data_IF_774576057501
#
_entry.id   IF_774576057501
#
_cell.length_a   1.000
_cell.length_b   1.000
_cell.length_c   1.000
_cell.angle_alpha   90.00
_cell.angle_beta   90.00
_cell.angle_gamma   90.00
#
_symmetry.space_group_name_H-M   'P 1'
#
loop_
_entity.id
_entity.type
_entity.pdbx_description
1 polymer ?
#
# COMPACT_ATOMS: atom_id res chain seq x y z
N UNK A 1 4.76 7.04 -30.35
CA UNK A 1 3.38 7.12 -29.52
C UNK A 1 2.96 6.20 -28.06
N UNK A 2 4.08 6.70 -27.24
CA UNK A 2 4.94 5.82 -26.46
C UNK A 2 5.42 6.36 -25.07
N UNK A 3 4.56 7.32 -24.56
CA UNK A 3 4.34 8.78 -23.92
C UNK A 3 3.85 8.07 -22.70
N UNK A 4 1.97 7.47 -22.70
CA UNK A 4 1.31 7.27 -22.22
C UNK A 4 1.64 5.71 -21.31
N UNK A 5 2.56 5.24 -21.68
CA UNK A 5 2.83 3.60 -21.05
C UNK A 5 3.72 4.24 -19.59
N UNK A 6 4.48 5.21 -19.57
CA UNK A 6 5.20 5.72 -18.60
C UNK A 6 5.48 6.78 -17.57
N UNK A 7 4.13 7.52 -17.68
CA UNK A 7 2.59 8.56 -16.68
C UNK A 7 2.52 7.34 -15.95
N UNK A 8 1.52 6.12 -16.04
CA UNK A 8 0.79 5.17 -15.39
C UNK A 8 1.69 4.95 -14.46
N UNK A 9 2.97 4.39 -14.76
CA UNK A 9 3.42 3.46 -13.41
C UNK A 9 4.57 4.27 -12.44
N UNK A 10 4.55 5.68 -12.63
CA UNK A 10 5.20 6.27 -11.21
C UNK A 10 4.08 7.48 -10.69
N UNK A 11 2.80 7.46 -10.93
CA UNK A 11 1.96 7.82 -10.19
C UNK A 11 1.05 6.64 -9.08
N UNK A 12 1.44 5.73 -9.17
CA UNK A 12 0.87 4.11 -8.41
C UNK A 12 2.32 4.19 -7.24
N UNK A 13 3.55 5.20 -7.96
CA UNK A 13 4.20 5.14 -6.24
C UNK A 13 4.25 5.84 -4.94
N UNK A 14 3.73 7.42 -5.37
CA UNK A 14 3.09 8.15 -4.87
C UNK A 14 2.24 8.52 -3.54
N UNK A 15 1.18 7.61 -4.41
CA UNK A 15 -0.18 7.36 -3.34
C UNK A 15 0.03 6.39 -2.28
N UNK A 16 0.71 5.33 -2.41
CA UNK A 16 1.22 3.99 -2.05
C UNK A 16 1.66 4.28 -0.82
N UNK A 17 2.62 5.39 -0.81
CA UNK A 17 3.57 5.46 0.26
C UNK A 17 3.05 6.46 1.57
N UNK A 18 1.95 7.09 0.75
CA UNK A 18 1.39 8.49 2.03
C UNK A 18 0.26 7.74 2.46
N UNK A 19 -0.42 6.42 1.59
CA UNK A 19 -1.30 5.88 2.38
C UNK A 19 -1.41 4.77 3.22
N UNK A 20 -0.39 4.44 2.90
CA UNK A 20 0.55 3.35 4.04
C UNK A 20 0.67 3.90 5.60
N UNK A 21 0.84 4.88 5.83
CA UNK A 21 0.95 6.03 7.03
C UNK A 21 -0.36 5.80 7.71
N UNK A 22 -1.45 6.37 6.46
CA UNK A 22 -2.53 6.38 7.21
C UNK A 22 -3.89 4.99 7.48
N UNK A 23 -3.52 3.85 6.89
CA UNK A 23 -3.29 2.47 7.37
C UNK A 23 -3.38 1.97 8.24
N UNK A 24 -1.96 2.05 9.09
CA UNK A 24 -1.60 1.71 9.64
C UNK A 24 -2.12 2.50 11.44
N UNK A 25 -2.88 3.36 10.75
CA UNK A 25 -3.80 4.28 12.32
C UNK A 25 -5.58 3.88 12.31
N UNK A 26 -5.71 2.96 11.76
CA UNK A 26 -6.94 2.25 11.13
C UNK A 26 -7.64 0.75 11.82
N UNK A 27 -7.00 0.50 12.87
CA UNK A 27 -7.79 -0.69 13.53
C UNK A 27 -9.15 -0.51 14.07
N UNK A 28 -10.21 -0.12 12.79
CA UNK A 28 -11.11 -0.63 13.50
C UNK A 28 -12.06 -0.71 11.81
N UNK A 29 -11.94 -1.93 10.96
CA UNK A 29 -12.75 -2.04 10.54
C UNK A 29 -13.56 -3.56 10.95
N UNK A 30 -14.40 -3.76 11.14
CA UNK A 30 -14.99 -5.34 11.50
C UNK A 30 -15.88 -6.01 10.63
N UNK A 31 -15.58 -6.00 9.25
CA UNK A 31 -15.94 -6.69 8.31
C UNK A 31 -14.73 -7.81 7.81
N UNK A 32 -13.59 -7.83 8.16
CA UNK A 32 -12.92 -8.45 8.13
C UNK A 32 -12.58 -9.89 9.09
N UNK A 33 -13.45 -9.86 10.26
CA UNK A 33 -13.45 -10.32 11.07
C UNK A 33 -13.10 -12.23 11.00
N UNK A 34 -13.74 -12.82 9.94
CA UNK A 34 -13.86 -14.43 9.83
C UNK A 34 -12.65 -14.63 8.78
N UNK A 35 -12.04 -14.17 8.47
CA UNK A 35 -10.41 -14.35 7.60
C UNK A 35 -9.65 -14.80 8.50
N UNK A 36 -9.52 -14.11 10.02
CA UNK A 36 -8.02 -13.99 10.57
C UNK A 36 -7.46 -15.66 10.68
N UNK A 37 -8.31 -16.94 10.48
CA UNK A 37 -8.05 -18.41 10.82
C UNK A 37 -7.35 -18.30 9.68
N UNK A 38 -6.75 -18.59 8.51
CA UNK A 38 -6.33 -18.89 7.51
C UNK A 38 -4.94 -17.52 7.56
N UNK A 39 -4.98 -16.92 7.56
CA UNK A 39 -3.74 -15.62 7.51
C UNK A 39 -2.69 -15.87 8.43
N UNK A 40 -2.46 -17.09 9.10
CA UNK A 40 -1.56 -17.25 10.40
C UNK A 40 -0.06 -18.01 9.87
N UNK A 41 0.74 -18.31 8.40
CA UNK A 41 1.70 -18.78 7.83
C UNK A 41 2.11 -17.76 7.12
N UNK A 42 2.32 -16.28 6.61
CA UNK A 42 2.86 -15.12 6.15
C UNK A 42 1.90 -13.84 6.61
N UNK A 43 2.92 -13.19 7.47
CA UNK A 43 2.81 -11.52 7.53
C UNK A 43 3.60 -10.65 7.21
N UNK A 44 4.51 -10.57 6.46
CA UNK A 44 5.20 -9.51 6.45
C UNK A 44 4.22 -8.46 6.40
N UNK A 45 5.01 -7.32 7.01
CA UNK A 45 4.52 -5.70 6.76
C UNK A 45 5.46 -5.27 5.86
N UNK A 46 4.09 -4.81 4.29
CA UNK A 46 5.04 -4.46 3.08
C UNK A 46 5.08 -2.93 3.55
N UNK A 47 6.24 -2.62 3.99
CA UNK A 47 6.60 -1.27 3.20
C UNK A 47 7.09 -1.14 1.65
N UNK A 48 6.09 0.08 0.98
CA UNK A 48 6.63 0.14 -0.23
C UNK A 48 7.33 1.20 0.02
N UNK A 49 9.47 0.32 -0.15
CA UNK A 49 10.28 1.51 -0.61
C UNK A 49 10.29 2.23 -2.01
N UNK A 50 10.82 3.50 -2.00
CA UNK A 50 11.19 3.85 -3.23
C UNK A 50 12.47 3.76 -3.24
N UNK A 51 12.86 2.85 -3.74
CA UNK A 51 14.23 2.32 -4.22
C UNK A 51 13.59 3.24 -6.02
N UNK A 52 15.24 4.94 -5.30
CA UNK A 52 14.76 5.65 -6.82
C UNK A 52 15.68 4.62 -8.52
N UNK A 53 14.46 5.19 -9.62
CA UNK A 53 15.36 4.63 -10.49
C UNK A 53 15.18 3.13 -11.35
N UNK A 54 14.53 2.19 -10.40
CA UNK A 54 14.26 0.99 -11.12
C UNK A 54 13.18 0.54 -11.69
N UNK A 55 12.94 0.77 -13.57
CA UNK A 55 12.36 0.40 -14.06
C UNK A 55 11.65 -0.88 -14.19
N UNK A 56 11.90 -1.28 -13.35
CA UNK A 56 10.88 -2.66 -13.03
C UNK A 56 10.21 -3.05 -11.52
N UNK A 57 8.58 -3.50 -11.98
CA UNK A 57 7.31 -3.18 -11.45
C UNK A 57 7.73 -4.01 -10.21
N UNK A 58 8.69 -4.52 -9.36
CA UNK A 58 8.79 -5.36 -8.25
C UNK A 58 8.38 -4.63 -7.38
N UNK A 59 7.18 -4.87 -6.10
CA UNK A 59 7.13 -4.82 -5.15
C UNK A 59 7.97 -5.83 -4.08
N UNK A 60 8.75 -5.66 -3.68
CA UNK A 60 9.48 -6.94 -2.75
C UNK A 60 9.14 -6.42 -1.27
N UNK A 61 8.30 -7.37 -0.24
CA UNK A 61 8.13 -7.09 0.91
C UNK A 61 9.70 -7.79 1.70
N UNK A 62 9.97 -6.42 2.04
CA UNK A 62 11.46 -6.31 2.62
C UNK A 62 10.66 -7.31 4.02
N UNK A 63 11.05 -7.99 5.10
CA UNK A 63 10.76 -8.42 6.11
C UNK A 63 11.75 -7.72 7.54
N UNK A 64 10.59 -6.74 8.03
CA UNK A 64 11.57 -5.45 9.26
C UNK A 64 12.23 -5.93 9.51
N UNK A 65 12.29 -7.65 10.07
CA UNK A 65 12.99 -7.91 10.63
C UNK A 65 14.83 -8.09 9.87
N UNK A 66 14.84 -7.86 9.07
CA UNK A 66 15.93 -7.62 8.29
C UNK A 66 16.76 -6.43 7.92
N UNK A 67 15.58 -5.39 8.27
CA UNK A 67 16.19 -3.67 7.90
C UNK A 67 16.71 -3.31 9.28
N UNK A 68 17.60 -2.51 9.11
CA UNK A 68 17.96 -1.48 10.75
C UNK A 68 16.94 -0.60 10.68
N UNK A 69 16.88 -0.01 11.78
CA UNK A 69 16.46 1.04 12.30
C UNK A 69 17.20 2.22 11.11
N UNK A 70 18.18 2.74 10.91
CA UNK A 70 19.00 3.43 10.56
C UNK A 70 18.81 3.54 9.04
N UNK A 71 18.51 2.17 8.38
CA UNK A 71 17.68 1.81 6.98
C UNK A 71 16.08 2.15 6.81
N UNK A 72 15.55 2.07 8.01
CA UNK A 72 13.83 2.54 8.47
C UNK A 72 13.66 3.66 8.55
N UNK A 73 14.40 4.84 9.20
CA UNK A 73 14.59 5.90 9.70
C UNK A 73 15.03 6.81 8.52
N UNK A 74 15.62 6.49 7.19
CA UNK A 74 16.89 7.35 6.29
C UNK A 74 15.61 7.50 5.12
N UNK A 75 14.40 6.66 4.98
CA UNK A 75 13.55 6.75 4.35
C UNK A 75 12.81 7.74 4.69
N UNK A 76 12.37 7.85 5.83
CA UNK A 76 11.58 8.71 6.65
C UNK A 76 11.86 10.52 6.70
N UNK A 77 11.19 11.36 6.21
CA UNK A 77 11.82 12.75 6.03
C UNK A 77 11.85 13.19 7.90
N UNK A 78 13.32 12.90 8.75
CA UNK A 78 13.28 13.25 10.29
C UNK A 78 13.93 14.22 10.31
N UNK A 79 13.90 15.15 9.92
CA UNK A 79 14.49 16.69 10.08
C UNK A 79 14.55 17.16 11.30
N UNK A 80 15.39 17.08 12.51
CA UNK A 80 15.36 17.93 13.57
C UNK A 80 14.86 17.33 14.37
N UNK A 81 14.84 15.91 14.80
CA UNK A 81 14.86 15.06 16.02
C UNK A 81 15.51 15.06 17.15
N UNK A 82 15.63 15.16 18.26
CA UNK A 82 16.36 15.20 19.52
C UNK A 82 17.38 14.12 19.10
N UNK A 83 18.45 14.01 19.56
CA UNK A 83 19.27 12.75 20.02
C UNK A 83 18.32 11.99 20.67
N UNK A 84 18.10 12.39 22.06
CA UNK A 84 17.57 11.34 22.55
C UNK A 84 15.80 11.14 22.37
N UNK A 85 15.56 11.29 21.78
CA UNK A 85 13.97 11.10 21.41
C UNK A 85 14.44 10.06 19.94
N UNK A 86 15.61 10.40 18.97
CA UNK A 86 15.97 9.30 18.25
C UNK A 86 16.55 8.16 18.88
N UNK A 87 17.31 8.26 19.91
CA UNK A 87 17.52 7.20 20.82
C UNK A 87 16.51 6.24 21.32
N UNK A 88 15.50 6.78 21.68
CA UNK A 88 14.31 6.05 21.83
C UNK A 88 13.23 5.56 21.13
N UNK A 89 13.21 6.42 19.76
CA UNK A 89 12.51 5.49 18.61
C UNK A 89 13.62 4.12 18.47
N UNK A 90 14.72 4.20 18.24
CA UNK A 90 15.58 3.19 18.04
C UNK A 90 15.69 2.51 19.14
N UNK A 91 14.91 2.27 20.30
CA UNK A 91 14.80 1.46 21.09
C UNK A 91 13.34 1.10 21.18
N UNK A 92 12.17 1.48 20.84
CA UNK A 92 10.88 0.66 20.74
C UNK A 92 10.90 0.14 19.24
N UNK A 93 11.59 0.49 17.96
CA UNK A 93 11.84 -0.33 16.81
C UNK A 93 12.24 -1.49 17.08
N UNK A 94 13.33 -1.55 17.79
CA UNK A 94 14.21 -2.90 18.07
C UNK A 94 13.33 -3.61 18.92
N UNK A 95 12.62 -3.36 19.61
CA UNK A 95 11.66 -4.09 20.79
C UNK A 95 10.43 -4.49 19.73
N UNK A 96 9.92 -3.71 18.77
CA UNK A 96 8.93 -4.12 18.22
C UNK A 96 9.26 -5.25 17.13
N UNK A 97 10.51 -5.30 16.32
CA UNK A 97 10.77 -6.39 15.44
C UNK A 97 11.48 -7.48 16.18
N UNK A 98 11.81 -7.19 17.31
CA UNK A 98 12.11 -8.69 18.42
C UNK A 98 10.97 -9.50 18.91
N UNK A 99 9.79 -8.44 19.07
CA UNK A 99 8.57 -9.00 19.32
C UNK A 99 7.95 -9.95 18.31
N UNK A 100 7.85 -9.04 17.00
CA UNK A 100 7.52 -10.02 16.01
C UNK A 100 8.52 -11.48 15.35
N UNK A 101 9.73 -11.26 15.60
CA UNK A 101 10.68 -12.70 15.54
C UNK A 101 10.09 -13.54 16.04
N UNK A 102 9.75 -13.22 17.35
CA UNK A 102 9.42 -14.03 18.57
C UNK A 102 7.83 -14.43 18.61
N UNK A 103 7.32 -14.11 17.14
CA UNK A 103 5.71 -13.96 17.33
C UNK A 103 5.06 -13.59 18.56
N UNK A 104 5.08 -12.65 19.17
CA UNK A 104 4.83 -12.05 19.88
C UNK A 104 3.93 -10.52 19.74
N UNK A 105 3.00 -10.53 18.98
CA UNK A 105 2.63 -9.67 17.56
C UNK A 105 2.14 -8.80 18.83
N UNK A 106 1.20 -9.10 19.99
CA UNK A 106 0.50 -8.06 21.05
C UNK A 106 1.83 -7.11 21.66
N UNK A 107 2.89 -7.52 21.84
CA UNK A 107 3.74 -6.83 22.52
C UNK A 107 4.12 -6.17 21.11
N UNK A 108 4.70 -6.61 20.47
CA UNK A 108 4.64 -6.01 18.72
C UNK A 108 3.66 -4.53 18.84
N UNK A 109 2.89 -4.55 18.81
CA UNK A 109 2.15 -3.77 18.27
C UNK A 109 2.37 -2.73 19.48
N UNK A 110 2.51 -2.99 20.75
CA UNK A 110 2.75 -2.05 22.06
C UNK A 110 4.06 -1.04 21.66
N UNK A 111 4.59 -1.73 20.99
CA UNK A 111 6.21 -1.50 21.16
C UNK A 111 6.27 -0.04 19.61
N UNK A 112 5.08 -0.50 18.55
CA UNK A 112 4.72 0.14 17.72
C UNK A 112 4.24 1.56 17.71
N UNK A 113 2.64 1.04 19.12
CA UNK A 113 1.94 2.11 19.57
C UNK A 113 3.46 3.16 20.41
N UNK A 114 4.02 2.83 21.24
CA UNK A 114 4.95 3.68 21.32
C UNK A 114 5.74 4.75 20.58
N UNK A 115 6.23 3.92 18.96
CA UNK A 115 7.46 4.31 18.58
C UNK A 115 6.33 5.56 17.81
N UNK A 116 5.42 5.03 17.30
CA UNK A 116 4.50 6.06 16.73
C UNK A 116 4.07 7.46 17.43
N UNK A 117 4.13 7.61 18.75
CA UNK A 117 3.57 8.20 19.71
C UNK A 117 5.12 9.30 19.81
N UNK A 118 6.17 8.41 19.76
CA UNK A 118 7.45 9.36 19.70
C UNK A 118 8.02 9.80 18.31
N UNK A 119 7.77 9.31 17.25
CA UNK A 119 7.68 9.64 16.19
C UNK A 119 6.53 10.83 15.65
N UNK A 120 5.33 11.07 15.75
CA UNK A 120 4.55 12.00 16.16
C UNK A 120 5.04 13.56 16.05
N UNK A 121 5.56 13.00 17.38
CA UNK A 121 6.13 14.79 18.10
C UNK A 121 7.23 15.26 17.13
N UNK A 122 8.07 14.67 16.18
CA UNK A 122 8.63 15.37 15.28
C UNK A 122 8.29 14.99 13.79
N UNK A 123 7.84 14.44 13.35
CA UNK A 123 6.92 14.19 11.70
C UNK A 123 5.88 14.36 11.68
N UNK A 124 5.70 15.90 11.56
CA UNK A 124 4.23 16.04 10.82
C UNK A 124 3.99 15.79 9.41
N UNK A 125 3.37 14.76 9.53
CA UNK A 125 3.13 14.46 7.74
C UNK A 125 2.21 15.03 7.83
N UNK A 126 2.87 15.84 6.78
CA UNK A 126 1.78 17.23 5.70
C UNK A 126 1.20 16.25 4.66
N UNK A 127 0.28 16.34 5.11
CA UNK A 127 -1.01 15.64 4.31
C UNK A 127 -0.94 16.72 2.98
N UNK A 128 -0.78 16.20 1.80
CA UNK A 128 -1.30 16.67 0.56
C UNK A 128 -2.31 17.73 0.48
N UNK A 129 -1.97 18.98 0.28
CA UNK A 129 -3.64 19.80 0.07
C UNK A 129 -4.51 18.67 -1.00
N UNK A 130 -6.21 18.97 -0.78
CA UNK A 130 -7.03 18.18 -1.99
C UNK A 130 -6.55 18.34 -2.88
N UNK A 131 -6.20 19.36 -3.72
CA UNK A 131 -5.72 19.60 -5.11
C UNK A 131 -4.35 18.70 -5.69
N UNK A 132 -3.56 18.44 -4.55
CA UNK A 132 -2.26 17.55 -4.87
C UNK A 132 -2.90 16.49 -4.97
N UNK A 133 -3.55 16.01 -3.86
CA UNK A 133 -4.32 14.48 -3.46
C UNK A 133 -4.83 14.06 -4.74
N UNK A 134 -6.04 15.10 -5.55
CA UNK A 134 -6.62 14.85 -6.49
C UNK A 134 -5.49 14.88 -7.73
N UNK A 135 -4.76 14.98 -7.86
CA UNK A 135 -3.69 14.75 -9.13
C UNK A 135 -3.55 13.91 -9.66
N UNK A 136 -3.60 12.77 -8.60
CA UNK A 136 -2.92 11.53 -9.33
C UNK A 136 -4.72 10.57 -10.49
N UNK A 137 -5.31 11.95 -9.95
CA UNK A 137 -7.16 10.53 -10.88
C UNK A 137 -7.74 11.41 -11.97
N UNK A 138 -7.85 10.40 -12.77
CA UNK A 138 -8.66 10.67 -14.10
C UNK A 138 -9.86 11.15 -13.46
N UNK A 139 -10.61 11.72 -13.11
CA UNK A 139 -12.04 11.90 -12.89
C UNK A 139 -13.22 12.90 -14.27
N UNK A 140 -13.52 12.03 -14.67
CA UNK A 140 -14.43 12.48 -15.95
C UNK A 140 -15.26 12.53 -16.09
N UNK A 141 -15.67 13.81 -16.22
CA UNK A 141 -17.02 14.36 -16.21
C UNK A 141 -17.89 15.08 -14.79
N UNK A 142 -16.93 14.73 -13.45
CA UNK A 142 -17.12 15.49 -12.25
C UNK A 142 -17.96 16.87 -12.19
N UNK A 143 -19.28 17.01 -11.37
CA UNK A 143 -20.25 18.12 -11.46
C UNK A 143 -19.29 18.89 -10.14
N UNK A 144 -18.88 20.03 -10.39
CA UNK A 144 -18.43 20.99 -9.55
C UNK A 144 -19.25 20.85 -7.81
N UNK A 145 -20.48 20.42 -7.84
CA UNK A 145 -21.08 20.24 -6.90
C UNK A 145 -20.14 19.02 -6.11
N UNK A 146 -20.07 17.66 -6.41
CA UNK A 146 -19.36 16.99 -5.89
C UNK A 146 -17.62 17.12 -5.68
N UNK A 147 -17.17 17.74 -6.64
CA UNK A 147 -15.64 18.25 -6.32
C UNK A 147 -15.89 18.87 -4.91
N UNK A 148 -16.57 19.87 -4.57
CA UNK A 148 -16.53 20.50 -3.40
C UNK A 148 -17.01 19.97 -2.24
N UNK A 149 -17.59 18.97 -2.38
CA UNK A 149 -18.28 17.89 -1.44
C UNK A 149 -17.22 16.39 -1.39
N UNK A 150 -16.50 16.72 -1.95
CA UNK A 150 -14.96 16.02 -2.10
C UNK A 150 -14.36 16.64 -1.12
N UNK A 151 -13.69 17.31 -1.41
CA UNK A 151 -12.77 18.64 -0.83
C UNK A 151 -13.49 19.27 0.66
N UNK A 152 -14.55 18.96 0.69
CA UNK A 152 -14.96 19.37 2.63
C UNK A 152 -14.99 17.81 2.55
N UNK A 153 -15.19 16.87 2.60
CA UNK A 153 -15.11 15.59 3.55
C UNK A 153 -13.30 15.48 3.70
N UNK A 154 -12.92 15.64 2.70
CA UNK A 154 -11.39 15.67 2.96
C UNK A 154 -10.66 16.10 3.75
N UNK A 155 -10.71 17.82 4.10
CA UNK A 155 -10.19 18.55 5.11
C UNK A 155 -11.18 18.32 6.33
N UNK A 156 -12.23 17.95 6.30
CA UNK A 156 -13.18 17.57 7.40
C UNK A 156 -12.33 16.64 8.35
N UNK A 157 -12.27 15.48 7.40
CA UNK A 157 -11.46 14.43 7.67
C UNK A 157 -9.89 14.65 8.35
N UNK A 158 -8.93 15.39 7.70
CA UNK A 158 -7.59 15.85 7.90
C UNK A 158 -7.93 16.46 9.36
N UNK A 159 -8.79 17.91 9.53
CA UNK A 159 -9.04 18.29 10.76
C UNK A 159 -9.52 17.56 11.85
N UNK A 160 -10.38 16.36 11.90
CA UNK A 160 -10.55 15.18 12.97
C UNK A 160 -9.81 14.26 13.64
N UNK A 161 -8.73 13.90 12.42
CA UNK A 161 -7.30 13.49 12.52
C UNK A 161 -6.33 14.43 13.31
N UNK A 162 -6.68 15.61 13.63
CA UNK A 162 -5.65 16.79 13.99
C UNK A 162 -6.48 16.67 15.64
N UNK A 163 -7.38 16.82 15.95
CA UNK A 163 -8.48 16.32 16.83
C UNK A 163 -8.00 15.12 17.36
N UNK A 164 -8.08 14.00 17.02
CA UNK A 164 -7.93 12.21 17.29
C UNK A 164 -9.31 11.77 17.12
N UNK A 165 -10.41 12.63 16.69
CA UNK A 165 -11.50 11.90 16.90
C UNK A 165 -11.67 11.20 15.48
N UNK A 166 -11.07 9.82 15.77
CA UNK A 166 -10.69 8.32 14.59
C UNK A 166 -12.42 8.43 13.78
N UNK A 167 -13.94 8.37 14.88
CA UNK A 167 -15.07 7.94 14.42
C UNK A 167 -15.28 8.91 13.22
N UNK A 168 -14.94 10.62 13.17
CA UNK A 168 -15.39 11.42 12.45
C UNK A 168 -14.48 11.41 11.83
N UNK A 169 -13.40 11.16 11.40
CA UNK A 169 -12.08 10.60 9.95
C UNK A 169 -12.91 9.49 9.36
N UNK A 170 -13.27 8.70 9.86
CA UNK A 170 -13.90 7.52 9.03
C UNK A 170 -15.31 7.80 8.59
N UNK A 171 -16.38 8.47 9.34
CA UNK A 171 -17.44 9.23 8.32
C UNK A 171 -17.11 10.23 7.84
N UNK A 172 -15.52 10.61 7.59
CA UNK A 172 -15.96 11.73 6.36
C UNK A 172 -15.09 11.08 4.90
N UNK A 173 -14.15 10.24 5.01
CA UNK A 173 -13.90 9.13 3.86
C UNK A 173 -14.49 8.39 3.62
N UNK A 174 -16.06 7.78 4.61
CA UNK A 174 -16.85 7.10 4.08
C UNK A 174 -17.89 7.90 2.95
N UNK A 175 -17.77 9.72 3.40
CA UNK A 175 -18.48 10.23 2.84
C UNK A 175 -17.59 10.40 1.21
N UNK A 176 -16.26 10.88 1.05
CA UNK A 176 -15.45 11.20 0.26
C UNK A 176 -15.94 9.79 -1.28
N UNK A 177 -15.50 8.94 -0.21
CA UNK A 177 -15.63 7.07 -1.15
C UNK A 177 -16.46 7.08 -2.03
N UNK A 178 -17.83 7.55 -1.63
CA UNK A 178 -19.27 7.19 -1.98
C UNK A 178 -19.68 8.38 -2.99
N UNK A 179 -18.77 9.49 -2.88
CA UNK A 179 -18.66 10.79 -3.83
C UNK A 179 -17.70 10.33 -5.42
N UNK A 180 -16.79 9.76 -4.49
CA UNK A 180 -15.41 9.41 -5.54
C UNK A 180 -15.99 8.31 -6.45
N UNK A 181 -16.35 7.37 -5.76
CA UNK A 181 -16.98 5.70 -6.81
C UNK A 181 -17.90 6.19 -7.68
N UNK A 182 -18.62 7.80 -7.83
CA UNK A 182 -19.59 7.91 -9.17
C UNK A 182 -18.71 8.02 -10.31
N UNK A 183 -17.40 8.30 -9.88
CA UNK A 183 -16.77 9.07 -11.22
C UNK A 183 -15.36 8.39 -11.51
N UNK A 184 -14.84 7.09 -10.52
CA UNK A 184 -13.85 6.46 -10.68
C UNK A 184 -15.11 5.13 -11.48
N UNK A 185 -14.77 5.07 -12.62
CA UNK A 185 -15.01 3.79 -13.67
C UNK A 185 -14.03 2.68 -12.70
N UNK A 186 -14.13 1.94 -11.89
CA UNK A 186 -13.28 0.82 -11.69
C UNK A 186 -13.51 -0.11 -12.59
N UNK A 187 -13.37 0.45 -14.40
CA UNK A 187 -13.18 -0.29 -15.40
C UNK A 187 -11.82 -1.53 -14.86
N UNK A 188 -12.36 -2.66 -14.18
CA UNK A 188 -11.44 -3.97 -14.36
C UNK A 188 -10.63 -4.01 -15.57
N UNK A 189 -9.43 -3.85 -15.83
CA UNK A 189 -8.93 -3.98 -16.87
C UNK A 189 -9.16 -5.33 -17.62
N UNK A 190 -9.51 -5.59 -18.87
CA UNK A 190 -9.74 -7.08 -19.41
C UNK A 190 -9.08 -7.91 -19.24
N UNK A 191 -8.95 -9.29 -18.59
CA UNK A 191 -8.14 -10.27 -18.78
C UNK A 191 -6.80 -10.23 -19.62
N UNK A 192 -6.89 -10.29 -21.12
CA UNK A 192 -5.87 -9.80 -21.35
C UNK A 192 -4.90 -8.70 -21.09
N UNK A 193 -5.64 -7.09 -20.99
CA UNK A 193 -4.75 -6.21 -20.97
C UNK A 193 -3.94 -6.18 -19.54
N UNK A 194 -4.91 -7.27 -18.09
CA UNK A 194 -4.09 -7.25 -17.01
C UNK A 194 -2.93 -8.76 -17.08
N UNK A 195 -3.15 -9.25 -18.66
CA UNK A 195 -1.58 -10.34 -18.64
C UNK A 195 -1.09 -10.00 -19.11
N UNK A 196 -1.20 -8.61 -19.92
CA UNK A 196 -0.13 -8.02 -20.79
C UNK A 196 0.45 -7.22 -19.79
N UNK A 197 -0.17 -6.71 -18.75
CA UNK A 197 0.73 -5.99 -17.48
C UNK A 197 1.60 -6.64 -17.10
N UNK A 198 1.01 -8.27 -16.26
CA UNK A 198 2.27 -8.65 -15.93
C UNK A 198 3.45 -9.44 -16.74
N UNK A 199 3.64 -9.44 -18.11
CA UNK A 199 4.48 -10.12 -19.18
C UNK A 199 4.97 -11.03 -18.48
N UNK A 200 3.94 -12.59 -18.28
CA UNK A 200 4.09 -13.80 -17.37
C UNK A 200 4.17 -14.71 -18.82
N UNK A 201 5.43 -15.33 -19.07
CA UNK A 201 5.42 -16.45 -19.93
C UNK A 201 5.46 -17.62 -19.88
N UNK A 202 5.28 -18.54 -20.83
CA UNK A 202 5.15 -20.17 -20.42
C UNK A 202 3.94 -20.89 -20.07
N UNK A 203 2.73 -19.54 -19.88
CA UNK A 203 1.25 -19.94 -18.96
C UNK A 203 0.62 -20.87 -20.04
N UNK A 204 0.51 -22.43 -19.95
CA UNK A 204 -0.33 -23.16 -20.44
C UNK A 204 -1.89 -22.85 -21.55
N UNK A 205 -1.98 -23.30 -22.48
CA UNK A 205 -3.70 -22.58 -22.66
C UNK A 205 -4.83 -23.24 -21.83
N UNK A 206 -4.17 -24.04 -21.37
CA UNK A 206 -5.98 -24.59 -20.52
C UNK A 206 -5.81 -23.63 -19.26
N UNK A 207 -4.63 -23.74 -18.51
CA UNK A 207 -4.63 -22.77 -17.28
C UNK A 207 -5.28 -21.05 -18.11
N UNK A 208 -4.44 -20.39 -18.88
CA UNK A 208 -5.23 -19.62 -19.32
C UNK A 208 -6.66 -19.60 -19.90
N UNK A 209 -7.12 -20.13 -19.72
CA UNK A 209 -8.71 -20.23 -19.70
C UNK A 209 -9.09 -20.21 -18.61
N UNK A 210 -8.75 -21.16 -17.70
CA UNK A 210 -9.01 -20.99 -16.09
C UNK A 210 -9.13 -19.74 -15.48
N UNK A 211 -8.28 -19.10 -15.81
CA UNK A 211 -7.79 -17.92 -15.19
C UNK A 211 -8.43 -17.01 -15.83
N UNK A 212 -8.96 -17.22 -17.43
CA UNK A 212 -9.70 -16.14 -17.61
C UNK A 212 -11.04 -16.17 -17.12
N UNK A 213 -11.44 -16.90 -17.67
CA UNK A 213 -12.59 -17.61 -16.70
C UNK A 213 -13.08 -17.51 -15.12
N UNK A 214 -11.92 -17.93 -14.59
CA UNK A 214 -12.28 -17.61 -12.81
C UNK A 214 -11.72 -15.64 -12.38
N UNK A 215 -10.88 -15.17 -13.66
CA UNK A 215 -11.40 -13.63 -13.46
C UNK A 215 -12.28 -13.26 -13.53
N UNK A 216 -13.00 -13.54 -14.51
CA UNK A 216 -14.18 -12.93 -15.26
C UNK A 216 -15.51 -13.52 -14.24
N UNK A 217 -15.68 -14.62 -13.64
CA UNK A 217 -16.74 -14.73 -12.99
C UNK A 217 -16.51 -13.87 -11.61
N UNK A 218 -15.36 -13.86 -11.40
CA UNK A 218 -15.05 -13.00 -10.40
C UNK A 218 -15.77 -11.22 -10.07
N UNK A 219 -15.43 -10.75 -11.22
CA UNK A 219 -15.95 -9.62 -11.86
C UNK A 219 -17.55 -9.07 -11.72
N UNK A 220 -17.50 -10.59 -12.25
CA UNK A 220 -19.78 -10.68 -12.05
C UNK A 220 -19.96 -10.31 -10.99
N UNK A 221 -19.39 -11.19 -9.92
CA UNK A 221 -20.12 -11.66 -8.64
C UNK A 221 -19.71 -10.50 -7.46
N UNK A 222 -18.51 -9.67 -8.30
CA UNK A 222 -18.74 -8.30 -7.45
C UNK A 222 -19.17 -7.05 -7.76
N UNK A 223 -20.08 -7.04 -9.12
CA UNK A 223 -20.73 -6.31 -9.55
C UNK A 223 -22.11 -6.54 -9.37
N UNK A 224 -22.03 -7.85 -8.75
CA UNK A 224 -23.69 -8.09 -8.33
C UNK A 224 -23.57 -8.46 -6.73
N UNK A 225 -22.44 -8.06 -6.30
CA UNK A 225 -22.57 -7.76 -4.56
C UNK A 225 -22.28 -9.04 -4.27
N UNK A 226 -22.16 -10.26 -4.61
CA UNK A 226 -21.62 -11.48 -3.99
C UNK A 226 -20.31 -11.91 -3.67
N UNK A 227 -19.71 -11.38 -2.55
CA UNK A 227 -18.57 -11.56 -2.44
C UNK A 227 -17.90 -12.53 -1.82
N UNK A 228 -18.51 -13.77 -1.61
CA UNK A 228 -18.09 -14.79 -0.80
C UNK A 228 -18.02 -15.77 -1.66
N UNK A 229 -18.58 -15.28 -3.05
CA UNK A 229 -18.58 -15.86 -4.42
C UNK A 229 -17.53 -15.65 -5.50
N UNK A 230 -17.20 -14.03 -5.28
CA UNK A 230 -16.14 -13.37 -5.99
C UNK A 230 -14.68 -13.60 -5.39
N UNK A 231 -14.98 -14.12 -3.77
CA UNK A 231 -13.91 -14.51 -3.27
C UNK A 231 -13.16 -15.57 -3.63
N UNK A 232 -14.23 -16.69 -3.97
CA UNK A 232 -13.73 -18.48 -4.84
C UNK A 232 -13.33 -18.40 -5.82
N UNK A 233 -13.50 -17.35 -6.55
CA UNK A 233 -13.48 -17.07 -8.05
C UNK A 233 -11.92 -16.72 -8.35
N UNK A 234 -11.62 -15.42 -7.40
CA UNK A 234 -10.28 -15.31 -6.99
C UNK A 234 -9.23 -15.90 -6.36
N UNK A 235 -9.51 -16.63 -5.23
CA UNK A 235 -8.89 -18.06 -5.06
C UNK A 235 -7.97 -19.52 -5.98
N UNK A 236 -9.02 -19.64 -7.12
CA UNK A 236 -9.29 -19.75 -8.12
C UNK A 236 -8.08 -19.73 -9.36
N UNK A 237 -8.65 -18.76 -9.44
CA UNK A 237 -7.32 -17.47 -10.19
C UNK A 237 -6.04 -17.36 -9.44
N UNK A 238 -5.60 -17.01 -8.67
CA UNK A 238 -4.44 -17.39 -7.72
C UNK A 238 -3.83 -18.98 -7.74
N UNK A 239 -4.66 -19.67 -7.11
CA UNK A 239 -4.30 -21.30 -7.58
C UNK A 239 -3.59 -21.57 -8.69
N UNK A 240 -4.24 -21.02 -9.92
CA UNK A 240 -3.50 -21.29 -11.21
C UNK A 240 -2.30 -20.46 -11.39
N UNK A 241 -2.21 -19.43 -11.24
CA UNK A 241 -1.43 -17.81 -11.04
C UNK A 241 -0.26 -18.29 -10.44
N UNK A 242 -0.16 -18.87 -9.69
CA UNK A 242 1.11 -18.96 -8.41
C UNK A 242 1.81 -20.55 -8.84
N UNK A 243 1.42 -20.85 -10.03
CA UNK A 243 2.15 -22.00 -10.87
C UNK A 243 3.56 -21.51 -10.85
N UNK A 244 2.90 -19.78 -12.03
CA UNK A 244 3.50 -19.61 -13.00
C UNK A 244 4.53 -18.28 -12.60
N UNK A 245 3.86 -18.04 -11.52
CA UNK A 245 4.86 -16.66 -10.72
C UNK A 245 5.90 -17.65 -9.94
N UNK A 246 7.11 -17.33 -10.24
CA UNK A 246 8.26 -17.68 -9.05
C UNK A 246 8.63 -16.62 -8.10
N UNK A 247 7.97 -16.82 -7.14
CA UNK A 247 8.20 -15.96 -6.08
C UNK A 247 9.38 -15.85 -4.82
N UNK A 248 10.49 -16.89 -5.67
CA UNK A 248 11.65 -16.68 -5.63
C UNK A 248 12.27 -15.62 -5.67
N UNK A 249 12.17 -14.42 -4.98
CA UNK A 249 12.40 -13.15 -4.91
C UNK A 249 13.67 -13.12 -3.73
N UNK A 250 14.68 -14.79 -3.69
CA UNK A 250 15.19 -15.16 -3.00
C UNK A 250 16.68 -14.05 -3.99
N UNK A 251 16.84 -13.82 -4.85
CA UNK A 251 17.99 -13.31 -5.44
C UNK A 251 17.32 -11.49 -6.70
N UNK A 252 17.00 -10.88 -5.49
CA UNK A 252 17.15 -9.58 -6.07
C UNK A 252 19.12 -9.32 -6.97
N UNK A 253 19.38 -9.87 -7.02
CA UNK A 253 20.68 -9.40 -7.90
C UNK A 253 21.02 -7.83 -7.90
N UNK A 254 21.14 -7.45 -6.58
CA UNK A 254 21.55 -6.51 -5.77
C UNK A 254 23.29 -6.31 -6.60
N UNK A 255 23.07 -6.13 -8.15
CA UNK A 255 24.32 -5.85 -8.74
C UNK A 255 25.43 -4.90 -8.24
N UNK A 256 26.77 -5.37 -8.05
CA UNK A 256 27.37 -4.87 -7.39
C UNK A 256 27.34 -3.48 -6.80
N UNK A 257 26.55 -2.99 -5.85
CA UNK A 257 26.76 -1.56 -5.44
C UNK A 257 27.88 -1.15 -4.95
N UNK A 258 29.42 -1.93 -5.27
CA UNK A 258 30.78 -1.13 -5.10
C UNK A 258 30.93 -0.23 -6.18
N UNK A 259 30.14 0.41 -6.96
CA UNK A 259 30.97 1.40 -7.89
C UNK A 259 30.32 3.04 -7.79
N UNK A 260 29.38 2.84 -6.72
CA UNK A 260 28.86 4.37 -6.47
C UNK A 260 30.10 5.19 -5.46
N UNK A 261 31.55 4.97 -5.64
CA UNK A 261 32.78 5.65 -5.59
C UNK A 261 32.28 7.35 -6.23
N UNK A 262 31.23 8.14 -5.89
CA UNK A 262 31.36 9.29 -7.13
C UNK A 262 30.72 10.52 -6.58
N UNK A 263 30.50 10.51 -5.18
CA UNK A 263 29.75 11.98 -4.27
C UNK A 263 30.66 12.12 -3.71
N UNK A 264 31.97 12.72 -4.52
CA UNK A 264 32.65 13.78 -3.58
C UNK A 264 32.67 15.25 -4.28
N UNK A 265 31.88 16.31 -3.24
CA UNK A 265 30.94 17.33 -2.94
C UNK A 265 31.59 18.34 -3.74
N UNK A 266 30.64 18.96 -4.88
CA UNK A 266 30.39 20.42 -4.95
C UNK A 266 29.26 21.19 -4.42
#
# INVERSE_FOLDING_TARGET
MTMKKTMKRNMRKFAVGVMCAAILASNAMPAFADSAEHAQNSKSICMAIECGDMDDNSVGCVELSEMSFKDFIEGLDVEDVPKSDMDALEDEYNKAVKAEESQNYEAADEHWDEFDKLFDKHVKLEMPSFKEFMEGFELDDISQGDMKAMEKAYNDALEAEEEGDYEKVDKNWDKFDKIFDKYVDYQMISFEEFMEELDIEGISKDDMKAMEKAYNDALEDEEEGDYEKADKNWEEFDEIFDKYVDYDMTEIDYGDFDELEGCDGK
#
